data_IF_910432417112
#
_entry.id   IF_910432417112
#
_cell.length_a   1.000
_cell.length_b   1.000
_cell.length_c   1.000
_cell.angle_alpha   90.00
_cell.angle_beta   90.00
_cell.angle_gamma   90.00
#
_symmetry.space_group_name_H-M   'P 1'
#
loop_
_entity.id
_entity.type
_entity.pdbx_description
1 polymer ?
#
# COMPACT_ATOMS: atom_id res chain seq x y z
N UNK A 1 30.85 -45.12 -49.13
CA UNK A 1 30.14 -45.10 -47.79
C UNK A 1 29.83 -43.45 -47.24
N UNK A 2 28.16 -42.84 -47.79
CA UNK A 2 28.01 -41.79 -47.87
C UNK A 2 27.23 -41.48 -46.48
N UNK A 3 27.76 -40.43 -46.10
CA UNK A 3 27.53 -39.43 -44.49
C UNK A 3 26.68 -38.84 -45.18
N UNK A 4 25.02 -39.05 -44.57
CA UNK A 4 23.91 -38.21 -44.45
C UNK A 4 24.13 -37.66 -43.62
N UNK A 5 24.12 -36.09 -43.35
CA UNK A 5 23.96 -35.19 -42.90
C UNK A 5 22.27 -34.82 -42.11
N UNK A 6 22.01 -34.28 -41.25
CA UNK A 6 20.74 -34.40 -40.53
C UNK A 6 20.17 -33.25 -40.60
N UNK A 7 18.96 -33.75 -41.00
CA UNK A 7 18.24 -32.35 -41.65
C UNK A 7 17.93 -31.36 -40.64
N UNK A 8 18.34 -29.94 -40.33
CA UNK A 8 17.68 -29.13 -39.33
C UNK A 8 16.53 -29.23 -38.97
N UNK A 9 15.92 -28.93 -37.89
CA UNK A 9 14.87 -29.08 -37.37
C UNK A 9 14.55 -27.99 -37.40
N UNK A 10 13.22 -27.22 -37.68
CA UNK A 10 12.71 -26.34 -38.01
C UNK A 10 12.57 -25.49 -36.81
N UNK A 11 12.66 -24.04 -37.18
CA UNK A 11 12.42 -23.08 -35.78
C UNK A 11 11.11 -22.80 -36.03
N UNK A 12 10.54 -22.94 -34.14
CA UNK A 12 9.26 -22.96 -34.66
C UNK A 12 8.98 -21.65 -35.08
N UNK A 13 7.35 -21.66 -35.32
CA UNK A 13 6.95 -20.09 -36.13
C UNK A 13 7.23 -18.88 -34.83
N UNK A 14 7.44 -17.94 -35.37
CA UNK A 14 7.97 -16.60 -34.68
C UNK A 14 6.51 -15.51 -35.12
N UNK A 15 5.48 -15.87 -33.98
CA UNK A 15 4.06 -14.90 -33.90
C UNK A 15 5.19 -13.39 -34.13
N UNK A 16 4.82 -12.93 -35.27
CA UNK A 16 5.28 -11.05 -35.38
C UNK A 16 4.17 -10.88 -34.56
N UNK A 17 3.85 -10.21 -33.75
CA UNK A 17 3.22 -9.43 -32.96
C UNK A 17 3.47 -7.65 -33.95
N UNK A 18 2.31 -7.22 -33.45
CA UNK A 18 2.63 -5.62 -34.65
C UNK A 18 3.20 -5.22 -33.53
N UNK A 19 4.86 -4.23 -34.19
CA UNK A 19 5.53 -3.56 -33.34
C UNK A 19 4.99 -2.20 -32.54
N UNK A 20 4.97 -2.46 -32.01
CA UNK A 20 4.08 -1.03 -30.96
C UNK A 20 5.50 -0.21 -30.92
N UNK A 21 5.59 1.16 -31.15
CA UNK A 21 6.33 2.14 -31.31
C UNK A 21 7.14 1.97 -29.87
N UNK A 22 6.68 1.75 -28.91
CA UNK A 22 7.02 1.69 -27.40
C UNK A 22 7.07 0.52 -27.17
N UNK A 23 7.99 0.14 -26.05
CA UNK A 23 8.04 -0.92 -25.32
C UNK A 23 6.89 -1.29 -24.54
N UNK A 24 6.54 -2.25 -24.63
CA UNK A 24 4.57 -2.74 -23.99
C UNK A 24 4.92 -2.39 -22.39
N UNK A 25 5.69 -3.03 -21.87
CA UNK A 25 6.15 -3.05 -20.17
C UNK A 25 5.36 -1.34 -19.87
N UNK A 26 5.09 -0.43 -20.58
CA UNK A 26 4.58 1.06 -20.16
C UNK A 26 3.04 0.94 -20.75
N UNK A 27 2.58 0.28 -21.36
CA UNK A 27 1.11 -0.48 -21.38
C UNK A 27 0.89 -1.18 -19.86
N UNK A 28 1.21 -1.92 -19.40
CA UNK A 28 1.15 -2.59 -18.29
C UNK A 28 1.11 -1.47 -17.15
N UNK A 29 1.98 -0.85 -17.46
CA UNK A 29 2.26 0.59 -16.28
C UNK A 29 0.93 1.16 -16.32
N UNK A 30 0.77 1.67 -16.99
CA UNK A 30 -0.77 2.36 -17.58
C UNK A 30 -1.70 1.77 -17.22
N UNK A 31 -2.01 -0.07 -17.10
CA UNK A 31 -3.19 -0.51 -16.61
C UNK A 31 -3.11 -0.62 -15.42
N UNK A 32 -1.85 -1.08 -14.87
CA UNK A 32 -1.45 -0.93 -13.37
C UNK A 32 -2.10 0.51 -12.53
N UNK A 33 -2.06 1.67 -13.17
CA UNK A 33 -1.79 3.05 -13.37
C UNK A 33 -3.79 2.80 -12.80
N UNK A 34 -4.20 2.58 -13.84
CA UNK A 34 -6.14 2.79 -13.60
C UNK A 34 -6.27 1.76 -12.65
N UNK A 35 -5.91 0.73 -12.95
CA UNK A 35 -6.10 -0.57 -11.60
C UNK A 35 -6.21 -0.24 -10.19
N UNK A 36 -5.02 0.85 -10.39
CA UNK A 36 -4.70 1.43 -8.54
C UNK A 36 -5.71 1.96 -8.11
N UNK A 37 -5.89 3.21 -8.90
CA UNK A 37 -6.32 4.31 -9.23
C UNK A 37 -8.01 4.01 -8.88
N UNK A 38 -8.66 2.75 -9.13
CA UNK A 38 -10.03 2.27 -9.19
C UNK A 38 -10.13 1.61 -7.93
N UNK A 39 -9.11 0.59 -7.83
CA UNK A 39 -9.28 -0.29 -6.88
C UNK A 39 -8.91 0.14 -5.64
N UNK A 40 -7.62 0.81 -5.04
CA UNK A 40 -7.41 1.60 -3.83
C UNK A 40 -8.46 2.41 -2.94
N UNK A 41 -9.35 3.08 -4.54
CA UNK A 41 -10.21 4.22 -4.25
C UNK A 41 -11.43 3.75 -3.53
N UNK A 42 -11.63 2.40 -4.15
CA UNK A 42 -13.13 1.85 -3.85
C UNK A 42 -12.81 1.17 -2.37
N UNK A 43 -11.97 0.73 -1.58
CA UNK A 43 -12.00 0.86 -0.62
C UNK A 43 -11.77 1.74 0.09
N UNK A 44 -11.05 2.79 -0.21
CA UNK A 44 -11.12 4.25 0.30
C UNK A 44 -12.80 4.90 0.62
N UNK A 45 -13.47 4.66 -0.56
CA UNK A 45 -14.52 5.06 -0.43
C UNK A 45 -15.83 4.31 0.28
N UNK A 46 -15.10 3.79 1.53
CA UNK A 46 -15.90 3.10 2.48
C UNK A 46 -16.05 4.07 3.44
N UNK A 47 -15.16 4.85 3.83
CA UNK A 47 -15.18 6.21 4.48
C UNK A 47 -16.34 7.23 4.12
N UNK A 48 -16.82 7.32 3.12
CA UNK A 48 -17.55 7.76 2.82
C UNK A 48 -19.34 7.19 2.55
N UNK A 49 -18.75 5.76 2.57
CA UNK A 49 -20.46 4.63 3.00
C UNK A 49 -20.84 4.84 4.28
N UNK A 50 -19.61 4.86 4.84
CA UNK A 50 -19.46 5.03 6.23
C UNK A 50 -20.66 5.68 7.35
N UNK A 51 -20.72 6.83 6.87
CA UNK A 51 -22.14 7.72 7.55
C UNK A 51 -23.26 7.57 6.86
N UNK A 52 -23.74 7.32 5.89
CA UNK A 52 -25.42 6.92 5.57
C UNK A 52 -25.48 5.08 6.21
N UNK A 53 -24.68 5.09 5.63
CA UNK A 53 -24.82 3.44 6.25
C UNK A 53 -25.48 3.01 7.90
N UNK A 54 -24.43 4.00 8.92
CA UNK A 54 -24.83 4.32 10.02
C UNK A 54 -26.14 4.89 10.30
N UNK A 55 -26.76 5.93 9.23
CA UNK A 55 -27.93 7.02 9.69
C UNK A 55 -28.76 6.05 9.10
N UNK A 56 -28.92 4.81 8.40
CA UNK A 56 -29.64 4.04 7.61
C UNK A 56 -30.01 3.17 8.73
N UNK A 57 -29.73 2.61 9.37
CA UNK A 57 -29.25 1.36 10.19
C UNK A 57 -29.43 1.47 11.56
N UNK A 58 -28.66 2.64 11.98
CA UNK A 58 -28.75 2.97 13.23
C UNK A 58 -27.80 1.72 14.71
N UNK A 59 -26.80 1.74 13.35
CA UNK A 59 -26.11 0.61 14.37
C UNK A 59 -24.76 0.99 14.83
N UNK A 60 -24.20 0.56 16.11
CA UNK A 60 -22.87 1.00 16.62
C UNK A 60 -21.96 1.35 15.14
N UNK A 61 -20.61 2.10 15.74
CA UNK A 61 -19.57 2.54 15.06
C UNK A 61 -18.69 1.33 14.91
N UNK A 62 -18.16 0.42 15.83
CA UNK A 62 -17.68 -0.53 15.75
C UNK A 62 -17.89 -1.63 15.40
N UNK A 63 -19.51 -1.89 15.22
CA UNK A 63 -19.60 -2.96 14.69
C UNK A 63 -19.53 -2.47 12.73
N UNK A 64 -19.88 -1.21 12.40
CA UNK A 64 -19.80 -1.06 11.02
C UNK A 64 -18.61 -1.04 10.63
N UNK A 65 -17.49 -0.41 11.32
CA UNK A 65 -16.11 -0.25 11.11
C UNK A 65 -15.78 -1.44 11.06
N UNK A 66 -16.08 -2.55 11.94
CA UNK A 66 -15.68 -3.60 11.74
C UNK A 66 -16.07 -5.07 10.60
N UNK A 67 -16.57 -4.16 9.50
CA UNK A 67 -16.71 -4.78 8.35
C UNK A 67 -15.48 -4.38 7.81
N UNK A 68 -15.09 -3.10 7.95
CA UNK A 68 -13.57 -2.59 6.83
C UNK A 68 -12.94 -3.39 7.79
N UNK A 69 -12.79 -3.61 9.10
CA UNK A 69 -11.42 -4.32 9.45
C UNK A 69 -11.77 -5.99 9.32
N UNK A 70 -12.67 -6.14 9.11
CA UNK A 70 -12.78 -7.66 8.55
C UNK A 70 -12.07 -8.02 7.24
N UNK A 71 -12.20 -7.28 6.40
CA UNK A 71 -11.14 -7.02 5.32
C UNK A 71 -9.77 -7.12 4.87
N UNK A 72 -8.95 -6.43 6.41
CA UNK A 72 -7.70 -6.68 6.44
C UNK A 72 -7.05 -8.26 6.81
N UNK A 73 -8.38 -8.82 7.66
CA UNK A 73 -7.99 -9.93 8.29
C UNK A 73 -8.34 -11.08 7.55
N UNK A 74 -9.21 -11.22 6.48
CA UNK A 74 -9.24 -11.78 4.53
C UNK A 74 -8.00 -11.75 3.98
N UNK A 75 -7.52 -10.12 4.01
CA UNK A 75 -6.38 -10.32 2.96
C UNK A 75 -5.17 -10.58 3.82
N UNK A 76 -4.95 -10.91 4.87
CA UNK A 76 -3.77 -11.75 5.08
C UNK A 76 -4.13 -13.00 5.23
N UNK A 77 -5.08 -13.30 5.40
CA UNK A 77 -5.15 -14.89 5.23
C UNK A 77 -4.90 -15.58 3.19
N UNK A 78 -5.35 -14.31 2.62
CA UNK A 78 -5.64 -14.94 1.01
C UNK A 78 -4.16 -14.24 0.62
N UNK A 79 -3.32 -13.09 0.87
CA UNK A 79 -2.07 -12.94 0.68
C UNK A 79 -1.05 -14.22 -0.03
N UNK A 80 -0.67 -15.20 0.95
CA UNK A 80 0.37 -15.96 0.57
C UNK A 80 -0.42 -16.67 -0.55
N UNK A 81 -1.70 -16.92 -0.64
CA UNK A 81 -2.22 -17.83 -2.13
C UNK A 81 -2.06 -16.97 -3.06
N UNK A 82 -2.09 -15.79 -3.19
CA UNK A 82 -2.17 -14.41 -4.65
C UNK A 82 -0.86 -14.89 -5.26
N UNK A 83 0.47 -14.66 -4.35
CA UNK A 83 1.21 -14.86 -4.50
C UNK A 83 2.01 -16.17 -5.43
N UNK A 84 1.26 -17.37 -5.02
CA UNK A 84 1.79 -18.23 -5.63
C UNK A 84 0.93 -18.74 -6.88
N UNK A 85 -0.36 -18.45 -6.61
CA UNK A 85 -0.98 -18.15 -7.86
C UNK A 85 -0.25 -17.38 -9.27
N UNK A 86 -0.14 -16.05 -8.55
CA UNK A 86 0.28 -15.42 -9.73
C UNK A 86 1.74 -15.52 -10.38
N UNK A 87 2.62 -16.56 -9.08
CA UNK A 87 4.32 -17.26 -9.58
C UNK A 87 3.62 -18.34 -10.65
N UNK A 88 2.41 -18.61 -10.63
CA UNK A 88 2.52 -20.32 -11.33
C UNK A 88 1.47 -20.05 -12.66
N UNK A 89 0.37 -18.95 -12.68
CA UNK A 89 -0.70 -18.61 -13.66
C UNK A 89 -0.11 -17.12 -14.47
N UNK A 90 0.09 -16.46 -13.56
CA UNK A 90 0.39 -15.38 -14.00
C UNK A 90 -0.42 -14.04 -13.25
N UNK A 91 -0.50 -12.94 -13.68
CA UNK A 91 -1.00 -11.85 -13.23
C UNK A 91 -2.92 -11.90 -13.42
N UNK A 92 -3.26 -11.78 -14.57
CA UNK A 92 -4.04 -11.83 -15.37
C UNK A 92 -4.99 -12.74 -14.27
N UNK A 93 -5.37 -13.99 -14.03
CA UNK A 93 -6.25 -14.65 -13.34
C UNK A 93 -6.72 -14.04 -11.72
N UNK A 94 -5.20 -13.49 -11.16
CA UNK A 94 -5.57 -13.05 -9.87
C UNK A 94 -6.08 -11.67 -9.42
N UNK A 95 -5.45 -11.07 -10.98
CA UNK A 95 -6.10 -9.33 -10.59
C UNK A 95 -7.59 -10.17 -10.89
N UNK A 96 -8.32 -10.38 -12.44
CA UNK A 96 -9.36 -10.22 -12.58
C UNK A 96 -10.34 -11.26 -11.41
N UNK A 97 -9.94 -12.18 -10.97
CA UNK A 97 -10.55 -12.20 -9.54
C UNK A 97 -10.54 -11.36 -8.84
N UNK A 98 -9.61 -10.78 -8.91
CA UNK A 98 -9.76 -9.44 -7.55
C UNK A 98 -10.93 -8.38 -8.05
N UNK A 99 -11.21 -8.37 -9.56
CA UNK A 99 -11.84 -7.29 -9.89
C UNK A 99 -13.41 -7.85 -9.92
N UNK A 100 -13.23 -8.80 -10.15
CA UNK A 100 -15.09 -10.30 -9.19
C UNK A 100 -15.12 -10.23 -8.29
N UNK A 101 -14.68 -10.37 -7.03
CA UNK A 101 -14.59 -10.00 -5.88
C UNK A 101 -15.06 -8.89 -5.75
N UNK A 102 -14.11 -8.25 -5.75
CA UNK A 102 -14.41 -6.63 -5.30
C UNK A 102 -15.62 -5.98 -6.23
N UNK A 103 -16.10 -6.26 -7.52
CA UNK A 103 -17.36 -5.89 -8.00
C UNK A 103 -18.98 -6.11 -7.57
N UNK A 104 -18.47 -7.48 -7.44
CA UNK A 104 -19.53 -8.37 -6.82
C UNK A 104 -19.59 -7.70 -5.09
N UNK A 105 -18.98 -7.99 -4.44
CA UNK A 105 -18.98 -7.28 -3.01
C UNK A 105 -19.44 -5.97 -2.96
N UNK A 106 -19.75 -5.11 -3.61
CA UNK A 106 -19.88 -3.41 -3.96
C UNK A 106 -21.42 -3.89 -4.24
N UNK A 107 -21.94 -4.71 -5.55
CA UNK A 107 -23.15 -5.07 -5.82
C UNK A 107 -23.80 -5.74 -4.81
N UNK A 108 -23.42 -6.43 -4.25
CA UNK A 108 -23.72 -7.57 -3.00
C UNK A 108 -24.32 -6.49 -2.06
N UNK A 109 -23.37 -5.39 -1.71
CA UNK A 109 -23.66 -4.26 -0.51
C UNK A 109 -25.07 -3.82 -0.54
N UNK A 110 -25.65 -3.53 -1.82
CA UNK A 110 -26.37 -2.74 -1.94
C UNK A 110 -27.97 -3.38 -1.38
N UNK A 111 -27.98 -5.03 -1.31
CA UNK A 111 -28.79 -5.94 -0.45
C UNK A 111 -28.48 -5.81 1.14
N UNK A 112 -27.83 -5.14 1.40
CA UNK A 112 -27.30 -5.45 2.82
C UNK A 112 -28.70 -5.09 3.46
N UNK A 113 -28.91 -5.86 4.92
CA UNK A 113 -30.27 -5.23 5.79
C UNK A 113 -29.46 -5.76 6.85
N UNK A 114 -28.51 -6.14 7.58
CA UNK A 114 -27.76 -6.80 8.31
C UNK A 114 -26.32 -6.67 8.31
N UNK A 115 -25.71 -6.42 9.66
CA UNK A 115 -24.53 -6.26 9.84
C UNK A 115 -23.20 -7.45 9.39
N UNK A 116 -23.37 -8.31 9.73
CA UNK A 116 -22.59 -9.74 9.02
C UNK A 116 -22.97 -9.75 7.12
N UNK A 117 -23.95 -9.23 6.63
CA UNK A 117 -23.94 -9.31 5.29
C UNK A 117 -22.64 -8.10 4.69
N UNK A 118 -22.38 -6.95 5.73
CA UNK A 118 -21.91 -5.97 5.10
C UNK A 118 -20.30 -6.15 5.57
N UNK A 119 -20.39 -7.36 6.52
CA UNK A 119 -18.40 -8.38 6.84
C UNK A 119 -18.26 -8.86 5.63
N UNK A 120 -19.17 -9.42 4.70
CA UNK A 120 -18.84 -10.43 3.58
C UNK A 120 -18.56 -9.18 2.69
N UNK A 121 -19.61 -8.56 1.93
CA UNK A 121 -19.90 -7.96 0.66
C UNK A 121 -18.76 -6.91 1.00
N UNK A 122 -18.66 -5.61 1.43
CA UNK A 122 -17.33 -4.65 1.88
C UNK A 122 -15.85 -5.23 2.87
N UNK A 123 -16.29 -6.12 3.27
CA UNK A 123 -15.55 -6.48 3.99
C UNK A 123 -14.47 -7.87 3.44
N UNK A 124 -15.30 -9.12 3.30
CA UNK A 124 -14.27 -9.93 3.06
C UNK A 124 -14.14 -9.73 1.37
N UNK A 125 -15.18 -9.62 0.57
CA UNK A 125 -14.96 -9.80 -1.21
C UNK A 125 -14.34 -8.24 -1.78
N UNK A 126 -15.04 -7.34 -0.88
CA UNK A 126 -14.05 -5.53 -1.15
C UNK A 126 -12.89 -5.54 -0.79
N UNK A 127 -12.42 -6.24 0.19
CA UNK A 127 -11.22 -6.56 1.27
C UNK A 127 -10.08 -6.68 0.18
N UNK A 128 -10.72 -8.78 0.41
CA UNK A 128 -9.83 -9.52 -0.54
C UNK A 128 -10.06 -8.97 -1.87
N UNK A 129 -10.44 -8.72 -2.33
CA UNK A 129 -10.33 -8.40 -4.11
C UNK A 129 -9.49 -6.97 -4.41
N UNK A 130 -9.64 -6.04 -3.43
CA UNK A 130 -8.53 -4.64 -3.40
C UNK A 130 -7.48 -5.35 -3.03
N UNK A 131 -6.84 -6.41 -2.24
CA UNK A 131 -5.96 -6.97 -2.24
C UNK A 131 -4.68 -7.18 -3.47
N UNK A 132 -5.52 -8.06 -4.19
CA UNK A 132 -4.93 -8.43 -5.40
C UNK A 132 -4.90 -7.35 -6.75
N UNK A 133 -5.65 -6.02 -6.52
CA UNK A 133 -5.91 -5.11 -7.37
C UNK A 133 -4.67 -3.96 -6.77
N UNK A 134 -4.09 -3.92 -5.23
CA UNK A 134 -3.49 -2.75 -4.79
C UNK A 134 -2.09 -2.81 -4.95
N UNK A 135 -1.10 -2.61 -4.03
CA UNK A 135 -0.16 -2.50 -3.96
C UNK A 135 0.78 -4.08 -4.17
N UNK A 136 -0.29 -4.95 -3.31
CA UNK A 136 0.44 -6.54 -3.28
C UNK A 136 0.51 -7.21 -4.42
N UNK A 137 -0.97 -6.71 -5.29
CA UNK A 137 -1.10 -7.33 -6.66
C UNK A 137 0.40 -6.90 -7.77
N UNK A 138 0.00 -5.75 -7.83
CA UNK A 138 0.57 -4.76 -8.96
C UNK A 138 2.46 -4.78 -8.53
N UNK A 139 3.23 -4.99 -7.78
CA UNK A 139 4.46 -4.89 -6.93
C UNK A 139 4.84 -6.71 -7.25
N UNK A 140 3.82 -7.50 -7.35
CA UNK A 140 4.50 -9.31 -7.71
C UNK A 140 4.44 -9.25 -9.12
N UNK A 141 3.87 -8.60 -10.42
CA UNK A 141 4.33 -9.20 -11.75
C UNK A 141 5.06 -7.50 -12.54
N UNK A 142 4.93 -6.19 -12.25
CA UNK A 142 5.58 -5.10 -12.85
C UNK A 142 7.31 -5.28 -12.86
N UNK A 143 7.75 -5.51 -11.60
CA UNK A 143 8.81 -5.93 -11.62
C UNK A 143 9.63 -6.68 -12.13
N UNK A 144 8.87 -7.74 -13.33
CA UNK A 144 9.22 -9.01 -14.08
C UNK A 144 9.84 -8.08 -15.59
N UNK A 145 8.98 -7.14 -15.94
CA UNK A 145 8.89 -6.14 -16.90
C UNK A 145 10.18 -5.20 -17.25
N UNK A 146 10.51 -4.99 -15.83
CA UNK A 146 11.64 -3.68 -15.76
C UNK A 146 12.87 -4.22 -15.02
N UNK A 147 13.64 -4.08 -15.46
CA UNK A 147 15.34 -4.03 -14.92
C UNK A 147 15.66 -2.91 -14.00
N UNK A 148 16.08 -2.06 -15.55
CA UNK A 148 16.51 -0.32 -15.70
C UNK A 148 15.61 0.19 -14.85
N UNK A 149 14.10 0.48 -15.21
CA UNK A 149 13.24 1.09 -14.41
C UNK A 149 12.59 0.86 -13.79
N UNK A 150 12.51 -0.05 -12.94
CA UNK A 150 11.97 -0.34 -12.04
C UNK A 150 11.00 0.45 -11.03
N UNK A 151 11.54 1.08 -10.24
CA UNK A 151 11.39 2.20 -9.61
C UNK A 151 10.25 3.17 -10.28
N UNK A 152 10.45 3.32 -11.28
CA UNK A 152 10.08 4.76 -11.91
C UNK A 152 8.60 4.20 -12.43
N UNK A 153 8.79 2.68 -13.05
CA UNK A 153 7.12 1.90 -13.66
C UNK A 153 6.37 2.05 -12.07
N UNK A 154 7.06 1.42 -10.79
CA UNK A 154 6.24 1.56 -10.05
C UNK A 154 5.87 2.89 -9.30
N UNK A 155 6.69 3.38 -9.56
CA UNK A 155 5.78 5.08 -8.92
C UNK A 155 4.69 5.57 -9.96
N UNK A 156 5.21 5.43 -10.87
CA UNK A 156 4.22 5.86 -12.23
C UNK A 156 2.74 5.11 -11.75
N UNK A 157 2.66 3.63 -11.69
CA UNK A 157 1.77 2.99 -11.69
C UNK A 157 0.67 3.17 -10.19
N UNK A 158 1.72 3.30 -9.05
CA UNK A 158 0.95 3.76 -7.38
C UNK A 158 0.45 5.00 -7.61
N UNK A 159 1.54 5.61 -8.10
CA UNK A 159 0.56 7.68 -8.38
C UNK A 159 -1.02 7.38 -8.73
N UNK A 160 -1.90 6.78 -9.61
CA UNK A 160 -2.72 6.42 -10.02
C UNK A 160 -3.59 6.13 -8.76
N UNK A 161 -3.36 5.92 -7.28
CA UNK A 161 -4.10 6.40 -6.25
C UNK A 161 -4.50 7.92 -5.82
N UNK A 162 -3.70 8.72 -5.98
CA UNK A 162 -3.89 10.28 -5.62
C UNK A 162 -4.69 10.49 -6.65
N UNK A 163 -4.36 9.95 -8.13
CA UNK A 163 -4.95 10.63 -8.93
C UNK A 163 -6.56 10.19 -9.00
N UNK A 164 -6.97 8.32 -9.21
CA UNK A 164 -7.90 8.21 -8.17
C UNK A 164 -8.71 8.90 -7.38
N UNK A 165 -7.95 9.33 -6.13
CA UNK A 165 -8.60 9.90 -4.99
C UNK A 165 -9.52 11.27 -5.14
N UNK A 166 -8.81 11.90 -6.15
CA UNK A 166 -9.36 13.41 -6.33
C UNK A 166 -10.11 13.18 -7.39
N UNK A 167 -10.60 11.98 -8.44
CA UNK A 167 -11.92 11.97 -9.27
C UNK A 167 -13.05 11.36 -8.52
N UNK A 168 -12.52 9.84 -7.96
CA UNK A 168 -13.61 9.23 -7.45
C UNK A 168 -14.38 9.40 -6.59
N UNK A 169 -13.33 9.75 -5.44
CA UNK A 169 -14.07 9.79 -4.05
C UNK A 169 -15.21 11.13 -4.05
N UNK A 170 -14.77 11.79 -4.96
CA UNK A 170 -15.92 13.56 -4.51
C UNK A 170 -16.90 12.87 -5.50
N UNK A 171 -16.85 12.53 -7.01
CA UNK A 171 -18.20 11.57 -7.21
C UNK A 171 -18.92 10.95 -6.86
N UNK A 172 -18.20 9.68 -5.87
CA UNK A 172 -18.60 8.62 -5.27
C UNK A 172 -19.77 9.72 -4.16
N UNK A 173 -19.25 10.72 -3.65
CA UNK A 173 -20.17 11.13 -2.63
C UNK A 173 -20.64 11.95 -3.02
N UNK A 174 -20.83 12.62 -4.40
CA UNK A 174 -21.89 13.35 -5.42
C UNK A 174 -23.10 12.57 -6.00
N UNK A 175 -22.79 11.44 -5.39
CA UNK A 175 -23.79 10.16 -6.17
C UNK A 175 -24.52 9.44 -4.65
N UNK A 176 -23.75 9.57 -3.61
CA UNK A 176 -24.28 9.36 -2.49
C UNK A 176 -25.63 10.71 -1.50
N UNK A 177 -25.22 11.89 -2.12
CA UNK A 177 -26.15 13.24 -2.11
C UNK A 177 -27.22 12.68 -2.82
N UNK A 178 -26.91 12.19 -3.92
CA UNK A 178 -28.25 12.59 -5.06
C UNK A 178 -29.65 11.29 -5.15
N UNK A 179 -28.61 9.86 -4.51
CA UNK A 179 -29.05 8.63 -4.98
C UNK A 179 -29.28 7.89 -3.86
N UNK A 180 -27.99 8.04 -2.76
CA UNK A 180 -27.95 6.99 -1.77
C UNK A 180 -26.45 6.63 -2.18
N UNK A 181 -26.52 6.04 -0.66
CA UNK A 181 -25.01 4.85 -0.93
C UNK A 181 -25.56 3.57 -1.63
N UNK A 182 -26.42 3.39 -1.54
CA UNK A 182 -26.37 1.77 -2.20
C UNK A 182 -26.21 2.23 -4.00
N UNK A 183 -27.36 3.08 -4.73
CA UNK A 183 -26.51 3.79 -5.82
C UNK A 183 -25.17 4.34 -6.39
N UNK A 184 -24.33 4.52 -5.44
CA UNK A 184 -22.89 4.70 -5.21
C UNK A 184 -22.66 3.54 -5.05
N UNK A 185 -22.60 2.70 -3.84
CA UNK A 185 -22.01 1.00 -4.78
C UNK A 185 -22.27 0.33 -5.73
N UNK A 186 -23.80 0.28 -6.18
CA UNK A 186 -23.63 -0.04 -7.68
C UNK A 186 -23.15 0.74 -8.85
N UNK A 187 -23.16 1.91 -8.82
CA UNK A 187 -22.37 2.91 -9.71
C UNK A 187 -20.83 2.81 -9.85
N UNK A 188 -20.22 2.21 -8.79
CA UNK A 188 -18.49 1.98 -8.26
C UNK A 188 -18.58 0.43 -8.81
N UNK A 189 -19.43 -0.53 -8.09
CA UNK A 189 -19.45 -2.07 -8.65
C UNK A 189 -19.53 -2.16 -9.94
N UNK A 190 -20.41 -1.03 -10.65
CA UNK A 190 -20.55 -1.58 -12.55
C UNK A 190 -19.31 -0.69 -13.19
N UNK A 191 -18.38 0.38 -12.79
CA UNK A 191 -17.23 1.00 -12.85
C UNK A 191 -16.51 -0.09 -12.77
N UNK A 192 -16.15 -0.86 -11.63
CA UNK A 192 -14.75 -2.09 -11.63
C UNK A 192 -15.32 -2.78 -12.56
N UNK A 193 -16.00 -3.43 -12.85
CA UNK A 193 -16.45 -4.38 -14.14
C UNK A 193 -16.59 -3.78 -15.53
N UNK A 194 -16.95 -2.68 -16.07
CA UNK A 194 -16.85 -2.55 -17.29
C UNK A 194 -15.59 -1.50 -17.40
N UNK A 195 -14.96 -1.22 -16.32
CA UNK A 195 -13.18 -0.38 -17.13
C UNK A 195 -12.45 -1.60 -16.58
N UNK A 196 -11.96 -2.22 -15.51
CA UNK A 196 -11.17 -2.93 -14.91
C UNK A 196 -11.46 -4.35 -15.63
N UNK A 197 -12.37 -5.15 -15.99
CA UNK A 197 -12.55 -6.13 -16.40
C UNK A 197 -11.68 -6.55 -17.83
N UNK A 198 -12.59 -5.13 -18.54
CA UNK A 198 -11.66 -5.30 -20.24
C UNK A 198 -10.19 -4.62 -19.91
N UNK A 199 -10.01 -3.81 -19.26
CA UNK A 199 -8.39 -2.76 -19.53
C UNK A 199 -7.70 -4.52 -18.91
N UNK A 200 -7.40 -4.76 -18.10
CA UNK A 200 -6.57 -6.09 -17.32
C UNK A 200 -6.37 -7.55 -18.38
N UNK A 201 -7.28 -7.62 -19.21
CA UNK A 201 -7.35 -8.76 -20.02
C UNK A 201 -5.84 -8.27 -21.20
N UNK A 202 -5.57 -7.22 -21.00
CA UNK A 202 -4.55 -6.90 -21.52
C UNK A 202 -3.00 -7.28 -20.93
N UNK A 203 -3.81 -7.92 -19.58
CA UNK A 203 -1.92 -8.43 -18.91
C UNK A 203 -1.66 -9.45 -19.21
N UNK A 204 0.16 -9.46 -19.51
CA UNK A 204 1.11 -10.72 -19.82
C UNK A 204 2.07 -10.87 -18.99
N UNK A 205 2.06 -12.57 -18.68
CA UNK A 205 2.66 -12.75 -17.00
C UNK A 205 4.34 -12.19 -17.27
N UNK A 206 4.82 -12.37 -18.53
CA UNK A 206 6.07 -12.15 -18.70
C UNK A 206 6.33 -11.67 -20.30
N UNK A 207 7.76 -11.07 -20.33
CA UNK A 207 8.13 -10.59 -21.80
C UNK A 207 8.55 -11.33 -22.49
N UNK A 208 9.18 -12.26 -22.21
CA UNK A 208 9.40 -13.55 -23.05
C UNK A 208 8.18 -14.50 -23.65
N UNK A 209 6.90 -14.21 -23.62
CA UNK A 209 6.14 -15.10 -23.67
C UNK A 209 5.47 -14.23 -24.27
N UNK A 210 6.21 -13.13 -25.13
CA UNK A 210 5.97 -11.87 -26.34
C UNK A 210 6.94 -12.13 -26.96
N UNK A 211 8.34 -12.55 -26.68
CA UNK A 211 9.22 -12.62 -27.51
C UNK A 211 9.71 -11.50 -26.98
N UNK A 212 10.03 -10.52 -26.06
CA UNK A 212 10.13 -9.45 -25.79
C UNK A 212 11.28 -9.76 -24.18
N UNK A 213 12.72 -8.56 -24.54
CA UNK A 213 13.66 -8.91 -23.29
C UNK A 213 12.72 -7.84 -22.29
N UNK A 214 13.09 -8.20 -21.20
CA UNK A 214 13.18 -6.80 -19.84
C UNK A 214 13.47 -5.55 -20.40
N UNK A 215 13.24 -4.26 -19.88
CA UNK A 215 14.02 -3.21 -19.89
C UNK A 215 15.26 -3.21 -19.19
N UNK A 216 16.28 -3.45 -19.97
CA UNK A 216 18.08 -2.83 -19.65
C UNK A 216 18.73 -4.06 -19.88
N UNK A 217 18.25 -5.25 -19.87
CA UNK A 217 18.49 -6.91 -19.79
C UNK A 217 20.35 -6.83 -20.59
N UNK A 218 20.78 -5.71 -21.08
CA UNK A 218 21.93 -5.66 -22.34
C UNK A 218 23.11 -5.02 -21.26
N UNK A 219 22.88 -4.75 -19.84
CA UNK A 219 24.06 -4.48 -18.83
C UNK A 219 24.15 -4.49 -17.59
N UNK A 220 24.33 -6.02 -17.66
CA UNK A 220 24.31 -6.68 -16.08
C UNK A 220 25.96 -6.61 -16.03
N UNK A 221 26.31 -5.63 -15.94
CA UNK A 221 27.64 -5.62 -15.11
C UNK A 221 27.62 -6.53 -13.77
N UNK A 222 27.50 -7.48 -13.49
CA UNK A 222 27.55 -8.63 -11.85
C UNK A 222 29.10 -7.39 -10.89
N UNK A 223 28.71 -6.47 -10.62
CA UNK A 223 29.12 -5.97 -9.25
C UNK A 223 28.90 -6.67 -8.30
N UNK A 224 29.56 -7.56 -8.07
CA UNK A 224 30.28 -8.19 -6.55
C UNK A 224 31.08 -7.42 -6.13
N UNK A 225 30.73 -6.31 -5.64
CA UNK A 225 30.66 -5.78 -4.54
C UNK A 225 30.38 -5.51 -3.61
N UNK A 226 31.04 -6.07 -2.63
CA UNK A 226 30.40 -5.89 -1.11
C UNK A 226 29.54 -4.47 -0.76
N UNK A 227 28.54 -4.37 -0.62
CA UNK A 227 27.52 -3.54 0.10
C UNK A 227 28.66 -2.55 1.06
N UNK A 228 28.88 -1.51 0.23
CA UNK A 228 29.77 -0.68 1.33
C UNK A 228 29.27 0.12 2.75
N UNK A 229 27.71 -0.42 2.67
CA UNK A 229 27.01 0.17 3.61
C UNK A 229 27.07 -0.58 5.18
N UNK A 230 27.79 -1.56 4.91
CA UNK A 230 27.17 -2.48 6.55
C UNK A 230 27.93 -2.10 7.38
N UNK A 231 27.16 -1.67 8.47
CA UNK A 231 28.09 -1.03 9.52
C UNK A 231 27.84 -2.31 11.26
N UNK A 232 27.59 -2.94 10.74
CA UNK A 232 27.73 -4.42 11.74
C UNK A 232 27.88 -5.83 10.84
N UNK A 233 29.19 -5.82 10.60
CA UNK A 233 29.38 -7.23 10.00
C UNK A 233 28.98 -8.60 10.30
N UNK A 234 28.96 -8.78 11.32
CA UNK A 234 28.55 -9.78 12.17
C UNK A 234 26.99 -10.33 12.24
N UNK A 235 26.09 -9.11 12.67
CA UNK A 235 24.77 -9.24 12.19
C UNK A 235 24.68 -9.33 10.56
N UNK A 236 25.28 -8.56 9.45
CA UNK A 236 24.88 -8.41 7.99
C UNK A 236 25.45 -10.61 7.32
N UNK A 237 26.43 -10.89 8.10
CA UNK A 237 26.67 -11.93 7.81
C UNK A 237 25.79 -12.99 8.13
N UNK A 238 24.63 -13.14 8.85
CA UNK A 238 23.93 -14.14 9.71
C UNK A 238 23.11 -14.30 8.34
N UNK A 239 22.72 -15.66 7.87
CA UNK A 239 21.56 -15.61 6.39
C UNK A 239 20.48 -15.74 7.48
N UNK A 240 19.54 -14.81 7.92
CA UNK A 240 18.46 -14.63 8.80
C UNK A 240 16.91 -15.87 8.29
N UNK A 241 17.27 -17.20 8.83
CA UNK A 241 15.73 -17.72 9.53
C UNK A 241 14.86 -16.99 9.93
N UNK A 242 12.90 -16.82 9.51
CA UNK A 242 12.29 -16.40 10.06
C UNK A 242 12.11 -17.04 11.84
N UNK A 243 12.62 -18.30 11.75
CA UNK A 243 12.43 -18.58 13.29
C UNK A 243 13.64 -18.01 13.97
N UNK A 244 14.88 -18.01 13.48
CA UNK A 244 15.79 -16.98 14.17
C UNK A 244 15.23 -15.45 14.45
N UNK A 245 14.63 -14.94 13.12
CA UNK A 245 14.38 -13.56 13.00
C UNK A 245 13.16 -13.18 14.35
N UNK A 246 12.59 -13.93 14.72
CA UNK A 246 11.26 -14.03 15.57
C UNK A 246 11.79 -14.29 16.77
N UNK A 247 13.32 -14.60 16.76
CA UNK A 247 14.07 -15.09 18.30
C UNK A 247 14.52 -13.40 18.69
N UNK A 248 14.88 -12.22 17.73
CA UNK A 248 15.36 -11.52 18.14
C UNK A 248 14.47 -9.76 18.75
N UNK A 249 14.66 -9.04 19.64
CA UNK A 249 14.14 -8.02 19.74
C UNK A 249 13.58 -7.07 19.00
N UNK A 250 14.95 -7.17 17.78
CA UNK A 250 14.62 -6.20 16.59
C UNK A 250 13.42 -6.70 16.05
N UNK A 251 13.19 -7.48 15.68
CA UNK A 251 11.50 -8.61 14.94
C UNK A 251 10.89 -7.64 15.28
N UNK A 252 10.83 -7.68 16.83
CA UNK A 252 9.20 -7.45 17.72
C UNK A 252 9.11 -5.82 17.99
N UNK A 253 10.21 -4.96 17.75
CA UNK A 253 10.43 -3.49 17.19
C UNK A 253 9.74 -3.09 16.08
N UNK A 254 10.20 -3.61 15.34
CA UNK A 254 9.66 -3.19 14.08
C UNK A 254 8.46 -3.87 13.68
N UNK A 255 7.72 -5.33 14.35
CA UNK A 255 6.63 -5.48 14.23
C UNK A 255 5.19 -4.38 15.23
N UNK A 256 6.21 -3.72 16.28
CA UNK A 256 5.04 -3.01 17.14
C UNK A 256 5.25 -1.34 16.12
N UNK A 257 6.18 -1.34 15.97
CA UNK A 257 5.78 0.19 14.96
C UNK A 257 5.45 0.52 14.07
N UNK A 258 5.21 -1.03 12.93
CA UNK A 258 4.33 -1.32 12.08
C UNK A 258 2.50 -1.62 12.50
N UNK A 259 2.80 -2.39 13.23
CA UNK A 259 0.93 -2.49 14.28
C UNK A 259 0.37 -0.57 14.32
N UNK A 260 1.54 -0.10 15.32
CA UNK A 260 1.41 1.41 15.87
C UNK A 260 0.80 2.42 14.55
N UNK A 261 1.32 2.26 13.72
CA UNK A 261 1.73 3.21 12.63
C UNK A 261 0.19 3.29 11.76
N UNK A 262 0.10 1.60 11.46
CA UNK A 262 -1.02 1.31 10.52
C UNK A 262 -2.48 1.30 11.11
N UNK A 263 -2.48 1.60 12.66
CA UNK A 263 -3.73 1.50 13.26
C UNK A 263 -4.13 2.64 13.40
N UNK A 264 -3.20 4.02 13.65
CA UNK A 264 -3.67 5.39 13.68
C UNK A 264 -4.21 5.65 12.04
N UNK A 265 -3.22 5.28 11.43
CA UNK A 265 -3.47 5.66 9.61
C UNK A 265 -4.90 5.07 9.39
N UNK A 266 -5.71 3.88 9.66
CA UNK A 266 -6.96 3.73 9.24
C UNK A 266 -7.45 4.11 10.18
N UNK A 267 -7.62 4.32 11.61
CA UNK A 267 -8.55 4.75 12.51
C UNK A 267 -8.81 5.59 11.90
N UNK A 268 -7.68 6.81 11.72
CA UNK A 268 -8.21 8.38 10.92
C UNK A 268 -9.00 7.82 10.13
N UNK A 269 -8.72 7.01 8.90
CA UNK A 269 -9.11 7.21 7.50
C UNK A 269 -10.44 6.52 7.23
N UNK A 270 -10.98 5.65 8.18
CA UNK A 270 -11.99 5.51 8.23
C UNK A 270 -13.48 6.24 8.67
N UNK A 271 -12.89 7.31 9.69
CA UNK A 271 -13.61 7.54 10.67
C UNK A 271 -13.63 9.16 10.29
N UNK A 272 -12.59 9.92 9.27
CA UNK A 272 -12.44 11.34 9.31
C UNK A 272 -13.83 11.92 8.84
N UNK A 273 -14.33 11.08 7.82
CA UNK A 273 -15.29 11.85 6.94
C UNK A 273 -16.85 11.93 7.88
N UNK A 274 -16.62 10.69 8.28
CA UNK A 274 -18.58 10.98 9.75
C UNK A 274 -17.68 12.25 10.48
N UNK A 275 -16.39 12.08 11.07
CA UNK A 275 -15.93 12.91 12.27
C UNK A 275 -16.47 14.53 12.00
N UNK A 276 -15.80 14.99 10.15
CA UNK A 276 -15.95 16.29 9.64
C UNK A 276 -17.09 16.91 9.65
N UNK A 277 -18.35 15.77 9.14
CA UNK A 277 -19.17 16.07 9.39
C UNK A 277 -20.07 16.67 11.02
N UNK A 278 -19.82 16.07 11.50
CA UNK A 278 -20.17 16.14 12.79
C UNK A 278 -19.80 17.33 13.40
N UNK A 279 -18.65 17.61 12.93
CA UNK A 279 -18.22 19.40 13.73
C UNK A 279 -18.39 20.43 12.88
N UNK A 280 -19.23 20.32 11.54
CA UNK A 280 -19.97 21.18 10.65
C UNK A 280 -19.61 21.03 9.65
N UNK A 281 -18.10 20.42 9.11
CA UNK A 281 -18.07 20.30 7.69
C UNK A 281 -19.08 19.64 6.61
N UNK A 282 -18.94 20.62 5.21
CA UNK A 282 -20.08 19.41 4.39
C UNK A 282 -19.46 18.08 3.92
N UNK A 283 -20.53 17.55 3.26
CA UNK A 283 -19.91 16.07 3.03
C UNK A 283 -19.09 16.04 2.14
N UNK A 284 -19.21 17.07 1.08
CA UNK A 284 -18.28 17.27 0.02
C UNK A 284 -16.87 17.74 0.87
N UNK A 285 -16.76 18.80 1.87
CA UNK A 285 -15.70 19.31 2.02
C UNK A 285 -14.53 17.74 2.72
N UNK A 286 -15.56 17.16 3.32
CA UNK A 286 -15.24 16.18 3.87
C UNK A 286 -14.77 14.77 3.21
N UNK A 287 -15.02 14.90 2.00
CA UNK A 287 -14.86 13.68 0.82
C UNK A 287 -13.80 14.21 0.04
N UNK A 288 -14.13 15.74 -0.16
CA UNK A 288 -12.42 15.94 -0.95
C UNK A 288 -11.40 16.50 0.24
N UNK A 289 -11.29 16.76 1.15
CA UNK A 289 -10.13 16.16 2.42
C UNK A 289 -9.50 14.58 2.19
N UNK A 290 -10.58 13.50 2.29
CA UNK A 290 -10.36 12.27 1.90
C UNK A 290 -9.24 12.24 1.05
N UNK A 291 -9.98 12.92 -0.39
CA UNK A 291 -8.99 12.93 -1.81
C UNK A 291 -7.85 13.22 -1.52
N UNK A 292 -7.70 14.79 -1.28
CA UNK A 292 -6.54 15.43 -1.23
C UNK A 292 -5.50 14.81 -0.45
N UNK A 293 -5.69 14.48 0.99
CA UNK A 293 -4.80 13.75 1.69
C UNK A 293 -4.21 12.48 0.90
N UNK A 294 -4.72 11.46 0.16
CA UNK A 294 -3.93 11.00 -0.63
C UNK A 294 -3.27 11.20 -2.12
N UNK A 295 -3.52 12.34 -2.62
CA UNK A 295 -2.98 13.36 -3.51
C UNK A 295 -1.65 13.79 -3.50
N UNK A 296 -1.45 14.63 -2.03
CA UNK A 296 -0.44 14.79 -1.40
C UNK A 296 0.39 14.12 -0.88
N UNK A 297 0.06 12.80 -0.67
CA UNK A 297 0.71 11.60 -0.37
C UNK A 297 1.36 11.21 -1.56
N UNK A 298 1.34 10.99 -2.76
CA UNK A 298 2.17 11.22 -3.49
C UNK A 298 4.01 11.59 -3.59
N UNK A 299 3.92 13.49 -3.75
CA UNK A 299 4.89 14.15 -3.86
C UNK A 299 5.25 13.83 -2.08
N UNK A 300 4.76 13.95 -1.40
CA UNK A 300 5.44 13.21 -0.11
C UNK A 300 6.05 11.77 0.40
N UNK A 301 5.50 11.21 -0.53
CA UNK A 301 5.98 9.80 -0.23
C UNK A 301 7.48 9.85 -1.30
N UNK A 302 7.89 9.86 -2.13
CA UNK A 302 8.64 10.60 -3.37
C UNK A 302 9.92 11.13 -2.35
N UNK A 303 9.30 12.18 -1.69
CA UNK A 303 10.39 13.68 -1.60
C UNK A 303 10.89 12.48 -0.09
N UNK A 304 10.01 12.32 0.92
CA UNK A 304 10.52 11.70 2.07
C UNK A 304 11.01 10.42 1.87
N UNK A 305 11.13 9.32 0.58
CA UNK A 305 11.79 8.41 0.46
C UNK A 305 13.10 8.86 0.06
N UNK A 306 13.61 9.79 -0.70
CA UNK A 306 14.44 10.70 -1.13
C UNK A 306 15.42 11.18 0.06
N UNK A 307 14.61 11.92 1.29
CA UNK A 307 15.61 12.29 2.26
C UNK A 307 15.63 10.88 3.17
N UNK A 308 14.94 9.89 3.41
CA UNK A 308 15.38 8.58 3.95
C UNK A 308 17.08 8.57 3.65
N UNK A 309 17.48 8.49 2.05
CA UNK A 309 18.83 7.92 1.68
C UNK A 309 19.88 9.22 2.74
N UNK A 310 19.54 10.03 2.80
CA UNK A 310 20.15 11.08 3.22
C UNK A 310 20.49 11.11 5.22
N UNK A 311 19.18 10.67 6.13
CA UNK A 311 19.15 11.14 6.85
C UNK A 311 18.83 9.66 7.69
N UNK A 312 18.26 8.73 7.06
CA UNK A 312 18.33 7.14 7.56
C UNK A 312 16.73 7.00 7.70
N UNK A 313 16.27 5.66 7.82
CA UNK A 313 14.81 5.26 7.60
C UNK A 313 14.47 5.75 8.86
N UNK A 314 14.91 5.31 10.11
CA UNK A 314 13.99 5.66 11.31
C UNK A 314 13.78 6.71 11.35
N UNK A 315 14.24 7.92 11.04
CA UNK A 315 14.00 9.49 11.13
C UNK A 315 12.76 9.20 9.69
N UNK A 316 12.57 8.95 9.22
CA UNK A 316 11.86 9.25 8.24
C UNK A 316 10.51 8.74 8.70
N UNK A 317 10.49 7.60 9.33
CA UNK A 317 10.04 6.74 9.90
C UNK A 317 8.93 7.39 10.99
N UNK A 318 9.42 7.91 12.23
CA UNK A 318 9.67 9.28 12.78
C UNK A 318 8.74 10.57 12.43
N UNK A 319 9.38 11.17 11.29
CA UNK A 319 8.35 12.18 10.54
C UNK A 319 7.60 11.75 10.11
N UNK A 320 6.61 10.71 9.71
CA UNK A 320 5.73 10.15 9.54
C UNK A 320 5.03 9.62 10.09
N UNK A 321 5.21 9.57 11.37
CA UNK A 321 4.22 9.48 12.67
C UNK A 321 4.06 10.83 13.33
N UNK A 322 4.82 11.67 13.22
CA UNK A 322 4.86 12.85 13.68
C UNK A 322 3.98 13.62 13.09
N UNK A 323 3.33 12.92 11.37
CA UNK A 323 2.22 13.56 10.54
C UNK A 323 1.26 12.86 11.22
N UNK A 324 0.94 11.96 11.39
CA UNK A 324 0.28 11.44 12.41
C UNK A 324 -0.46 12.09 13.50
N UNK A 325 0.47 12.58 14.47
CA UNK A 325 0.23 12.93 15.65
C UNK A 325 -0.21 14.65 15.49
N UNK A 326 -0.03 15.13 14.58
CA UNK A 326 0.16 16.45 13.76
C UNK A 326 -2.06 16.17 13.17
N UNK A 327 -1.45 15.31 12.63
CA UNK A 327 -2.98 14.86 12.04
C UNK A 327 -4.52 14.70 13.30
N UNK A 328 -3.77 13.63 13.92
CA UNK A 328 -4.93 13.70 15.46
C UNK A 328 -5.00 14.74 16.39
N UNK A 329 -3.94 15.91 16.57
CA UNK A 329 -4.13 17.03 17.33
C UNK A 329 -4.94 17.93 16.19
N UNK A 330 -4.59 17.96 15.22
CA UNK A 330 -5.39 18.95 14.19
C UNK A 330 -7.23 18.35 14.27
N UNK A 331 -7.43 17.15 13.67
CA UNK A 331 -8.51 16.77 14.30
C UNK A 331 -9.09 17.44 15.40
N UNK A 332 -8.57 16.91 16.87
CA UNK A 332 -9.07 17.70 17.77
C UNK A 332 -9.38 19.08 17.99
N UNK A 333 -8.63 20.00 17.54
CA UNK A 333 -8.30 21.19 17.69
C UNK A 333 -9.65 21.53 16.85
N UNK A 334 -10.32 20.84 15.60
CA UNK A 334 -11.01 21.12 14.87
C UNK A 334 -13.06 20.80 15.45
N UNK A 335 -12.64 19.83 16.33
CA UNK A 335 -13.70 19.94 17.45
C UNK A 335 -14.55 21.56 17.89
N UNK A 336 -13.53 22.22 18.47
CA UNK A 336 -13.62 23.68 18.82
C UNK A 336 -13.53 24.75 17.86
N UNK A 337 -12.87 24.56 16.74
CA UNK A 337 -12.56 25.39 16.12
C UNK A 337 -12.85 24.81 14.41
N UNK A 338 -13.82 24.63 13.98
CA UNK A 338 -13.99 24.72 12.80
C UNK A 338 -13.71 25.14 11.44
N UNK A 339 -12.56 25.21 10.95
CA UNK A 339 -11.59 26.02 9.99
C UNK A 339 -10.95 25.54 8.77
N UNK A 340 -11.33 26.15 7.68
CA UNK A 340 -10.59 25.10 6.06
C UNK A 340 -8.94 25.22 6.76
N UNK A 341 -8.21 26.72 6.98
CA UNK A 341 -7.03 26.45 7.25
C UNK A 341 -6.64 25.28 8.32
N UNK A 342 -7.07 24.98 8.92
CA UNK A 342 -7.10 23.70 9.97
C UNK A 342 -7.80 22.30 9.61
N UNK A 343 -7.94 22.26 8.72
CA UNK A 343 -8.35 21.48 7.95
C UNK A 343 -7.56 20.97 6.78
N UNK A 344 -7.17 21.95 6.17
CA UNK A 344 -5.81 21.88 5.32
C UNK A 344 -4.29 21.26 6.02
N UNK A 345 -4.37 21.94 7.57
CA UNK A 345 -3.07 21.28 8.30
C UNK A 345 -3.23 19.69 8.32
N UNK A 346 -4.13 19.64 8.48
CA UNK A 346 -4.91 17.80 8.85
C UNK A 346 -4.20 17.15 7.50
N UNK A 347 -5.17 18.04 6.36
CA UNK A 347 -4.38 16.84 4.94
C UNK A 347 -3.35 17.01 4.50
N UNK A 348 -2.40 17.68 5.12
CA UNK A 348 -1.03 18.18 4.60
C UNK A 348 -0.32 16.89 5.47
N UNK A 349 -0.38 16.94 7.06
CA UNK A 349 0.21 16.80 7.94
C UNK A 349 -0.20 14.87 7.64
N UNK A 350 -1.48 14.58 7.52
CA UNK A 350 -1.77 12.86 7.23
C UNK A 350 -1.22 12.28 5.68
N UNK A 351 -1.39 13.08 4.75
CA UNK A 351 -0.81 12.73 3.29
C UNK A 351 0.26 13.07 2.95
N UNK A 352 0.92 14.19 3.17
CA UNK A 352 2.13 14.22 3.08
C UNK A 352 3.46 14.11 3.65
N UNK A 353 3.40 13.85 4.83
CA UNK A 353 4.15 13.81 6.34
C UNK A 353 3.75 11.66 6.64
N UNK A 354 2.32 11.49 7.14
CA UNK A 354 1.82 10.06 7.53
C UNK A 354 2.04 9.29 6.23
N UNK A 355 1.38 9.48 5.31
CA UNK A 355 1.58 8.40 4.14
C UNK A 355 3.21 8.24 3.73
N UNK A 356 3.87 9.06 4.05
CA UNK A 356 5.63 9.16 3.74
C UNK A 356 6.26 8.04 4.42
N UNK A 357 5.80 7.14 5.35
CA UNK A 357 5.73 6.10 5.91
C UNK A 357 5.90 4.47 4.84
N UNK A 358 5.00 4.57 4.00
CA UNK A 358 5.29 3.52 3.22
C UNK A 358 6.62 3.42 2.13
N UNK A 359 7.31 4.81 1.80
CA UNK A 359 8.65 4.83 1.29
C UNK A 359 9.83 4.19 2.18
N UNK A 360 9.25 3.82 3.02
CA UNK A 360 10.54 3.50 3.85
C UNK A 360 10.52 2.07 4.58
N UNK A 361 8.50 1.75 4.98
CA UNK A 361 8.45 0.37 5.35
C UNK A 361 9.38 -0.98 4.84
N UNK A 362 9.09 -1.18 3.95
CA UNK A 362 10.08 -2.62 3.29
C UNK A 362 11.36 -2.12 3.60
N UNK A 363 12.49 -0.92 2.86
CA UNK A 363 13.30 -0.83 3.37
C UNK A 363 14.14 -1.46 4.51
N UNK A 364 13.19 -0.42 6.14
CA UNK A 364 13.52 -0.86 7.35
C UNK A 364 13.48 -2.41 7.82
N UNK A 365 12.80 -3.84 7.23
CA UNK A 365 12.75 -4.91 7.43
C UNK A 365 13.89 -5.58 6.43
N UNK A 366 14.10 -5.13 5.55
CA UNK A 366 14.92 -5.65 4.28
C UNK A 366 16.74 -5.08 4.62
N UNK A 367 16.58 -3.90 5.37
CA UNK A 367 17.99 -3.65 5.80
C UNK A 367 18.47 -4.62 7.06
N UNK A 368 17.32 -4.63 7.95
CA UNK A 368 17.38 -5.21 9.32
C UNK A 368 18.05 -7.17 8.89
N UNK A 369 17.09 -7.45 7.86
CA UNK A 369 17.09 -8.91 7.84
C UNK A 369 17.43 -9.42 6.54
N UNK A 370 18.73 -8.74 5.77
CA UNK A 370 18.94 -8.96 4.39
C UNK A 370 19.53 -10.45 4.34
N UNK A 371 18.90 -11.35 3.22
CA UNK A 371 19.37 -12.50 3.51
C UNK A 371 18.39 -13.16 2.15
N UNK A 372 18.14 -14.73 1.97
CA UNK A 372 17.71 -15.45 1.13
C UNK A 372 16.21 -15.33 1.38
N UNK A 373 15.47 -15.48 2.89
CA UNK A 373 14.26 -15.40 3.56
C UNK A 373 14.14 -13.88 3.84
N UNK A 374 14.55 -12.72 3.75
CA UNK A 374 14.40 -11.83 3.35
C UNK A 374 12.58 -11.57 3.21
N UNK A 375 12.14 -11.94 2.05
CA UNK A 375 10.67 -11.36 2.10
C UNK A 375 10.26 -11.70 2.90
N UNK A 376 9.91 -13.53 3.50
CA UNK A 376 9.21 -14.37 4.28
C UNK A 376 9.52 -14.05 5.60
N UNK A 377 10.67 -13.57 6.22
CA UNK A 377 10.52 -12.38 7.47
C UNK A 377 9.67 -11.17 7.36
N UNK A 378 10.24 -10.04 6.53
CA UNK A 378 9.08 -9.46 5.91
C UNK A 378 7.49 -8.98 5.54
N UNK A 379 6.92 -10.41 4.97
CA UNK A 379 5.91 -10.57 4.83
C UNK A 379 4.98 -10.67 6.42
N UNK A 380 6.25 -11.49 7.27
CA UNK A 380 5.61 -11.93 8.88
C UNK A 380 5.07 -10.11 9.84
N UNK A 381 5.99 -9.75 9.47
CA UNK A 381 6.44 -8.47 10.12
C UNK A 381 5.02 -7.61 9.55
N UNK A 382 4.79 -7.25 8.36
CA UNK A 382 3.63 -7.14 7.72
C UNK A 382 2.06 -7.59 8.05
N UNK A 383 2.26 -8.82 8.88
CA UNK A 383 0.95 -9.33 9.25
C UNK A 383 0.75 -8.53 10.63
N UNK A 384 1.70 -8.21 11.52
CA UNK A 384 1.56 -6.71 12.40
C UNK A 384 0.55 -5.78 11.73
N UNK A 385 1.34 -5.26 10.84
CA UNK A 385 0.70 -4.07 10.37
C UNK A 385 -0.32 -4.05 9.46
N UNK A 386 -1.03 -5.23 8.94
CA UNK A 386 -2.69 -5.34 8.98
C UNK A 386 -3.32 -5.86 10.26
N UNK A 387 -2.67 -6.36 11.37
CA UNK A 387 -3.32 -6.35 12.43
C UNK A 387 -4.05 -5.21 12.85
N UNK A 388 -2.57 -4.04 12.49
CA UNK A 388 -2.87 -2.36 13.27
C UNK A 388 -4.12 -2.32 12.23
N UNK A 389 -3.71 -2.39 11.52
CA UNK A 389 -4.99 -1.65 10.07
C UNK A 389 -6.43 -2.03 10.37
N UNK A 390 -6.64 -3.42 10.80
CA UNK A 390 -7.72 -4.17 11.53
C UNK A 390 -7.63 -4.16 12.68
N UNK A 391 -7.37 -3.77 13.67
CA UNK A 391 -8.14 -3.17 14.56
C UNK A 391 -8.23 -1.21 15.08
N UNK A 392 -7.51 -0.68 14.22
CA UNK A 392 -7.47 0.80 14.49
C UNK A 392 -9.01 1.42 14.29
N UNK A 393 -9.61 0.75 13.03
CA UNK A 393 -11.23 1.16 12.94
C UNK A 393 -12.03 0.58 13.65
N UNK A 394 -11.79 -0.21 14.37
CA UNK A 394 -12.52 -1.24 15.08
C UNK A 394 -12.69 -0.65 16.35
N UNK A 395 -11.54 -0.55 16.88
CA UNK A 395 -11.03 0.24 18.09
C UNK A 395 -12.30 1.56 17.98
N UNK A 396 -11.43 2.46 17.14
CA UNK A 396 -11.78 4.10 17.23
C UNK A 396 -13.79 4.11 17.24
N UNK A 397 -13.99 3.12 16.58
CA UNK A 397 -15.59 3.38 16.53
C UNK A 397 -16.09 2.83 18.06
N UNK A 398 -15.55 1.37 18.26
CA UNK A 398 -16.06 1.05 20.32
C UNK A 398 -16.02 2.52 20.73
N UNK A 399 -14.46 3.25 21.07
CA UNK A 399 -14.55 4.35 21.80
C UNK A 399 -15.12 4.70 21.53
N UNK A 400 -15.85 5.30 20.42
CA UNK A 400 -16.54 6.27 20.40
C UNK A 400 -18.12 5.93 20.61
N UNK A 401 -18.42 4.86 20.54
CA UNK A 401 -19.87 4.29 21.00
C UNK A 401 -19.83 4.23 22.56
N UNK A 402 -18.69 4.27 23.40
CA UNK A 402 -18.83 4.14 24.78
C UNK A 402 -18.73 5.65 25.49
N UNK A 403 -18.09 6.43 24.22
CA UNK A 403 -17.79 7.72 24.97
C UNK A 403 -18.54 8.88 24.47
N UNK A 404 -19.01 8.61 23.01
CA UNK A 404 -19.99 9.76 22.73
C UNK A 404 -18.94 10.87 21.48
N UNK A 405 -17.55 10.31 21.65
CA UNK A 405 -16.51 11.30 20.96
C UNK A 405 -15.30 10.43 20.74
N UNK A 406 -14.77 11.21 19.21
CA UNK A 406 -13.76 10.65 18.92
C UNK A 406 -12.21 10.98 19.57
N UNK A 407 -12.28 11.67 20.09
CA UNK A 407 -11.05 12.29 21.11
C UNK A 407 -10.37 11.23 21.50
N UNK A 408 -11.01 10.07 22.57
CA UNK A 408 -10.13 9.08 23.00
C UNK A 408 -9.55 8.41 22.19
N UNK A 409 -10.20 8.16 20.90
CA UNK A 409 -9.56 7.10 19.71
C UNK A 409 -8.38 8.35 19.01
N UNK A 410 -8.51 9.39 18.89
CA UNK A 410 -7.59 10.22 18.44
C UNK A 410 -5.80 10.34 19.51
N UNK A 411 -6.22 10.51 21.02
CA UNK A 411 -5.38 10.36 22.03
C UNK A 411 -4.79 8.83 21.88
N UNK A 412 -5.16 7.64 21.24
CA UNK A 412 -4.52 6.17 21.82
C UNK A 412 -3.94 6.30 20.32
N UNK A 413 -4.55 7.05 19.31
CA UNK A 413 -3.52 7.04 18.10
C UNK A 413 -2.60 7.83 18.46
N UNK A 414 -2.44 9.15 18.82
CA UNK A 414 -1.28 9.50 19.37
C UNK A 414 -0.04 9.24 19.84
N UNK A 415 -0.74 8.39 20.73
CA UNK A 415 0.42 7.28 21.68
C UNK A 415 0.87 6.28 20.76
N UNK A 416 -0.05 5.83 20.35
CA UNK A 416 0.71 4.18 19.18
C UNK A 416 1.66 4.70 18.00
N UNK A 417 1.19 6.76 17.72
CA UNK A 417 2.17 6.63 16.39
C UNK A 417 3.81 6.83 17.37
N UNK A 418 3.49 7.63 18.56
CA UNK A 418 4.31 7.84 19.63
C UNK A 418 5.56 6.61 19.97
N UNK A 419 4.76 5.57 20.33
CA UNK A 419 4.94 4.16 20.68
C UNK A 419 5.53 3.78 19.71
N UNK A 420 5.07 3.94 17.61
CA UNK A 420 6.03 3.48 16.30
C UNK A 420 7.24 3.81 16.05
N UNK A 421 7.22 5.29 16.59
CA UNK A 421 8.23 5.94 16.12
C UNK A 421 9.73 5.67 17.30
N UNK A 422 9.61 5.42 18.70
CA UNK A 422 10.16 4.70 19.36
C UNK A 422 11.09 3.08 18.86
N UNK A 423 9.75 2.53 18.41
CA UNK A 423 10.04 1.51 18.06
C UNK A 423 10.58 1.19 17.09
N UNK A 424 10.96 2.07 16.37
CA UNK A 424 11.69 1.70 15.27
C UNK A 424 13.30 2.26 15.34
N UNK A 425 13.02 3.35 16.32
CA UNK A 425 14.63 3.34 16.82
C UNK A 425 15.27 2.45 17.58
N UNK A 426 14.40 1.94 18.74
CA UNK A 426 15.13 0.50 19.32
C UNK A 426 15.32 -0.54 18.15
N UNK A 427 14.63 -0.51 17.27
CA UNK A 427 14.91 -1.86 16.01
C UNK A 427 16.28 -1.32 15.37
N UNK A 428 16.46 -0.17 15.24
CA UNK A 428 17.85 0.37 14.76
C UNK A 428 18.33 -0.06 13.56
N UNK A 429 17.62 -0.02 12.59
CA UNK A 429 18.11 -0.24 10.86
C UNK A 429 19.38 0.62 10.60
N UNK A 430 19.38 1.47 11.06
CA UNK A 430 20.84 2.30 10.87
C UNK A 430 22.36 2.09 11.94
N UNK A 431 21.89 1.38 12.43
CA UNK A 431 23.20 0.46 13.20
C UNK A 431 23.94 -0.96 12.21
N UNK A 432 22.38 -1.27 11.50
CA UNK A 432 23.22 -2.30 10.58
C UNK A 432 23.26 -2.03 9.36
N UNK A 433 22.55 -1.20 8.98
CA UNK A 433 22.84 -0.47 7.32
C UNK A 433 23.30 1.02 7.75
N UNK A 434 24.32 1.50 6.88
CA UNK A 434 24.08 2.76 6.87
C UNK A 434 23.32 2.77 5.32
N UNK A 435 22.58 4.29 5.49
CA UNK A 435 22.12 4.96 4.47
C UNK A 435 22.83 5.60 3.34
N UNK A 436 22.65 5.80 2.27
CA UNK A 436 23.61 6.15 1.07
C UNK A 436 24.28 7.48 1.56
N UNK A 437 23.49 8.82 2.32
CA UNK A 437 24.05 9.79 2.53
C UNK A 437 25.21 10.14 3.84
N UNK A 438 24.80 8.80 4.60
CA UNK A 438 26.12 8.31 5.93
C UNK A 438 27.08 7.40 5.16
N UNK A 439 27.36 6.58 4.56
CA UNK A 439 28.02 6.45 4.05
C UNK A 439 29.78 6.77 4.19
N UNK A 440 30.54 6.86 4.58
CA UNK A 440 31.57 7.21 4.57
C UNK A 440 32.56 7.17 3.50
N UNK A 441 33.02 8.21 2.59
CA UNK A 441 34.08 7.42 1.48
C UNK A 441 35.32 6.72 1.90
N UNK A 442 35.30 5.57 2.06
CA UNK A 442 36.77 4.85 2.23
C UNK A 442 37.82 5.63 1.49
N UNK A 443 39.46 6.59 2.05
CA UNK A 443 40.11 6.87 1.46
C UNK A 443 40.73 5.90 0.36
N UNK A 444 40.65 6.35 -0.90
CA UNK A 444 41.25 5.28 -1.85
C UNK A 444 42.44 4.91 -0.98
N UNK A 445 42.97 4.07 -0.56
CA UNK A 445 44.04 3.17 -0.53
C UNK A 445 45.09 3.73 -1.90
N UNK A 446 45.94 4.53 -1.19
CA UNK A 446 47.24 4.80 -1.91
C UNK A 446 47.99 3.71 -1.89
N UNK A 447 48.01 3.01 -3.59
CA UNK A 447 48.67 1.88 -3.67
C UNK A 447 50.15 2.45 -3.38
N UNK A 448 51.13 2.61 -2.33
CA UNK A 448 52.40 2.85 -1.95
C UNK A 448 52.90 1.43 -2.57
N UNK A 449 52.86 1.06 -3.99
CA UNK A 449 54.24 0.60 -4.79
C UNK A 449 54.56 1.57 -6.26
N UNK A 450 55.22 2.16 -5.98
CA UNK A 450 56.52 2.55 -6.28
C UNK A 450 57.89 3.18 -5.33
N UNK A 451 58.67 2.30 -5.14
CA UNK A 451 59.93 2.30 -4.92
C UNK A 451 60.86 1.49 -5.28
#
# INVERSE_FOLDING_TARGET
MSQETPASAGSPPRFRHPRLPFFYGWVLVAVAFVTMAVGVNARTAFSLLFPPILNEFGWDRGVTAGAFSFGFLVSAIITPSIGRIMDRRGPLLVIEAGVVAMGAGLLLATLARQPWQLYLTLGALCGGGVNCLAYTGQSLYLPHWFERRRGLALSIAFSGVGIGSITILPWMQSLIVRAGWREACWMLGLLVFALLGPLNLLLKHRPQDMGLEPDGARSANPVGSKPANIVDPAWAAIDWTLGQALRTRRFWWVAAGYFGSLFTWYAVQVHQTKYLTEIGFSASDAAWALGLVSLVAVPGQIALGHVSDRIGREWVWAIGNGGFVICCLALILLAGHATMPLLAVMVIAQGTLGYGITSVMGAISIEIFAGRNSGSIFGTVMLSAILGGAAGPWVAGVLHDLTGSYSPAFWVSIGLSAMSAVAIFRAAPGKVRAVAGRVRAIPAVQDSSSS
#
